data_IF_767586270231
#
_entry.id   IF_767586270231
#
_cell.length_a   1.000
_cell.length_b   1.000
_cell.length_c   1.000
_cell.angle_alpha   90.00
_cell.angle_beta   90.00
_cell.angle_gamma   90.00
#
_symmetry.space_group_name_H-M   'P 1'
#
loop_
_entity.id
_entity.type
_entity.pdbx_description
1 polymer ?
#
# COMPACT_ATOMS: atom_id res chain seq x y z
N UNK A 1 -23.80 -58.65 -64.65
CA UNK A 1 -24.69 -58.01 -63.67
C UNK A 1 -24.65 -57.22 -62.76
N UNK A 2 -24.99 -55.61 -62.75
CA UNK A 2 -24.45 -54.66 -62.05
C UNK A 2 -22.99 -54.75 -61.71
N UNK A 3 -22.65 -53.11 -62.09
CA UNK A 3 -22.66 -52.04 -61.92
C UNK A 3 -23.50 -51.40 -60.54
N UNK A 4 -22.09 -50.62 -60.30
CA UNK A 4 -22.21 -48.97 -59.49
C UNK A 4 -20.50 -48.77 -59.09
N UNK A 5 -20.36 -48.00 -59.90
CA UNK A 5 -20.23 -46.11 -59.32
C UNK A 5 -18.94 -45.84 -58.53
N UNK A 6 -18.20 -45.36 -58.77
CA UNK A 6 -17.52 -43.78 -57.52
C UNK A 6 -17.41 -43.48 -56.50
N UNK A 7 -16.40 -43.02 -55.75
CA UNK A 7 -16.39 -41.78 -55.80
C UNK A 7 -15.53 -41.39 -54.75
N UNK A 8 -14.20 -40.80 -55.52
CA UNK A 8 -12.87 -39.98 -54.50
C UNK A 8 -13.61 -39.04 -53.85
N UNK A 9 -13.18 -39.62 -52.40
CA UNK A 9 -13.12 -38.57 -51.12
C UNK A 9 -11.06 -37.95 -51.26
N UNK A 10 -11.00 -36.94 -51.69
CA UNK A 10 -10.05 -35.68 -50.86
C UNK A 10 -10.44 -35.68 -49.66
N UNK A 11 -9.43 -35.80 -48.55
CA UNK A 11 -9.58 -35.76 -47.22
C UNK A 11 -8.28 -34.34 -47.04
N UNK A 12 -9.20 -33.24 -47.51
CA UNK A 12 -8.22 -31.81 -46.93
C UNK A 12 -7.61 -31.97 -45.48
N UNK A 13 -6.85 -32.44 -45.04
CA UNK A 13 -6.37 -31.58 -43.31
C UNK A 13 -6.14 -30.22 -43.15
N UNK A 14 -7.27 -29.78 -43.00
CA UNK A 14 -6.97 -27.91 -42.76
C UNK A 14 -6.57 -28.57 -40.83
N UNK A 15 -5.34 -27.75 -40.95
CA UNK A 15 -4.72 -27.96 -39.27
C UNK A 15 -5.24 -26.58 -38.80
N UNK A 16 -6.16 -26.95 -37.58
CA UNK A 16 -6.53 -26.12 -36.91
C UNK A 16 -5.63 -25.79 -36.19
N UNK A 17 -4.49 -24.91 -36.05
CA UNK A 17 -3.77 -24.10 -35.44
C UNK A 17 -4.43 -23.86 -34.26
N UNK A 18 -4.02 -24.54 -33.27
CA UNK A 18 -4.87 -24.34 -31.46
C UNK A 18 -3.78 -22.91 -30.96
N UNK A 19 -4.78 -21.98 -30.84
CA UNK A 19 -4.02 -20.64 -30.63
C UNK A 19 -4.19 -20.99 -29.37
N UNK A 20 -3.35 -20.99 -28.61
CA UNK A 20 -3.43 -21.06 -26.96
C UNK A 20 -3.85 -19.97 -26.50
N UNK A 21 -4.76 -19.32 -26.09
CA UNK A 21 -5.45 -18.25 -25.18
C UNK A 21 -4.12 -18.21 -24.16
N UNK A 22 -3.15 -17.41 -24.27
CA UNK A 22 -2.38 -17.00 -23.50
C UNK A 22 -3.64 -16.64 -22.15
N UNK A 23 -3.58 -17.95 -20.97
CA UNK A 23 -4.48 -16.64 -19.51
C UNK A 23 -3.40 -15.89 -19.01
N UNK A 24 -3.31 -14.53 -19.62
CA UNK A 24 -3.19 -13.69 -18.51
C UNK A 24 -3.62 -13.99 -17.32
N UNK A 25 -2.86 -14.93 -16.45
CA UNK A 25 -2.56 -14.77 -15.12
C UNK A 25 -2.07 -13.84 -13.76
N UNK A 26 -2.81 -12.44 -14.14
CA UNK A 26 -2.74 -11.45 -13.39
C UNK A 26 -2.74 -12.47 -11.67
N UNK A 27 -1.34 -13.05 -11.01
CA UNK A 27 -0.90 -13.22 -10.81
C UNK A 27 -0.89 -12.21 -9.47
N UNK A 28 -1.87 -12.23 -8.35
CA UNK A 28 -1.83 -11.50 -7.38
C UNK A 28 -1.11 -11.82 -6.80
N UNK A 29 -0.28 -10.64 -6.24
CA UNK A 29 1.34 -10.59 -5.93
C UNK A 29 0.76 -11.33 -4.53
N UNK A 30 1.37 -12.54 -4.21
CA UNK A 30 1.52 -13.57 -2.90
C UNK A 30 1.45 -12.28 -1.85
N UNK A 31 0.82 -12.27 -1.19
CA UNK A 31 0.85 -11.75 0.48
C UNK A 31 1.36 -12.47 1.05
N UNK A 32 2.49 -11.11 1.87
CA UNK A 32 3.34 -11.66 2.58
C UNK A 32 3.08 -12.04 3.82
N UNK A 33 3.02 -13.64 4.35
CA UNK A 33 2.30 -13.86 5.89
C UNK A 33 2.95 -13.23 6.79
N UNK A 34 2.40 -12.12 7.61
CA UNK A 34 2.65 -11.98 8.86
C UNK A 34 1.02 -12.26 10.11
N UNK A 35 1.72 -12.34 10.75
CA UNK A 35 1.07 -12.76 12.40
C UNK A 35 -0.13 -11.34 13.02
N UNK A 36 -0.72 -11.22 13.26
CA UNK A 36 -1.35 -10.26 14.11
C UNK A 36 -0.20 -9.36 15.15
N UNK A 37 0.49 -9.87 15.77
CA UNK A 37 1.68 -9.47 17.10
C UNK A 37 2.28 -9.06 16.31
N UNK A 38 2.77 -8.85 14.96
CA UNK A 38 3.58 -8.75 14.02
C UNK A 38 2.93 -7.44 13.37
N UNK A 39 2.34 -7.42 13.13
CA UNK A 39 1.45 -6.33 12.69
C UNK A 39 1.06 -5.03 14.03
N UNK A 40 1.29 -5.69 15.06
CA UNK A 40 0.86 -4.45 16.08
C UNK A 40 2.37 -3.83 16.59
N UNK A 41 3.06 -5.00 16.52
CA UNK A 41 4.56 -4.37 16.77
C UNK A 41 5.24 -3.72 15.76
N UNK A 42 5.13 -3.51 14.49
CA UNK A 42 5.11 -2.75 13.53
C UNK A 42 4.08 -1.41 13.52
N UNK A 43 2.97 -1.47 13.67
CA UNK A 43 2.37 -0.39 14.24
C UNK A 43 3.33 0.21 15.43
N UNK A 44 3.73 0.04 16.06
CA UNK A 44 4.32 0.58 17.46
C UNK A 44 5.72 1.17 16.97
N UNK A 45 6.49 0.24 16.17
CA UNK A 45 7.69 0.92 15.60
C UNK A 45 7.17 2.44 14.75
N UNK A 46 6.50 2.23 13.85
CA UNK A 46 6.25 3.90 13.29
C UNK A 46 5.40 4.47 14.11
N UNK A 47 4.47 4.47 15.48
CA UNK A 47 3.92 4.93 16.01
C UNK A 47 5.23 5.81 16.91
N UNK A 48 5.70 5.02 17.54
CA UNK A 48 6.70 5.52 18.42
C UNK A 48 7.82 5.72 18.05
N UNK A 49 8.34 5.83 16.85
CA UNK A 49 9.65 6.15 15.76
C UNK A 49 10.12 7.76 16.60
N UNK A 50 11.71 7.71 17.13
CA UNK A 50 11.70 8.78 17.76
C UNK A 50 12.60 9.82 16.80
N UNK A 51 12.62 11.19 16.45
CA UNK A 51 13.54 11.14 15.50
C UNK A 51 13.81 13.22 15.89
N UNK A 52 14.73 13.59 15.11
CA UNK A 52 14.82 15.04 15.86
C UNK A 52 14.74 15.67 14.74
N UNK A 53 14.04 16.50 14.24
CA UNK A 53 13.30 17.54 12.91
C UNK A 53 14.62 18.48 12.98
N UNK A 54 15.74 18.56 12.20
CA UNK A 54 16.31 19.33 11.99
C UNK A 54 16.11 20.78 10.89
N UNK A 55 16.58 21.51 10.51
CA UNK A 55 16.55 23.03 10.36
C UNK A 55 15.86 22.70 8.50
N UNK A 56 16.58 21.66 8.07
CA UNK A 56 16.74 21.22 6.68
C UNK A 56 15.31 20.60 6.04
N UNK A 57 14.56 19.91 7.44
CA UNK A 57 13.62 19.08 7.10
C UNK A 57 12.19 20.08 7.57
N UNK A 58 12.20 21.33 7.73
CA UNK A 58 11.75 22.11 8.04
C UNK A 58 10.91 23.11 6.29
N UNK A 59 11.53 22.62 5.41
CA UNK A 59 11.77 23.54 4.12
C UNK A 59 11.40 21.93 3.31
N UNK A 60 10.77 22.55 2.08
CA UNK A 60 10.39 22.12 0.80
C UNK A 60 9.98 23.02 0.08
N UNK A 61 10.60 22.79 -1.57
CA UNK A 61 10.71 23.38 -2.66
C UNK A 61 9.62 22.89 -3.50
N UNK A 62 9.70 21.77 -3.45
CA UNK A 62 8.92 20.62 -4.60
C UNK A 62 7.51 20.82 -4.33
N UNK A 63 6.73 21.21 -3.64
CA UNK A 63 5.16 21.13 -3.15
C UNK A 63 4.91 22.40 -4.62
N UNK A 64 4.42 21.78 -5.50
CA UNK A 64 3.36 22.57 -6.86
C UNK A 64 2.42 23.94 -6.71
N UNK A 65 1.74 23.12 -5.73
CA UNK A 65 0.01 23.47 -5.50
C UNK A 65 -0.22 24.50 -4.82
N UNK A 66 0.84 24.21 -3.29
CA UNK A 66 0.60 25.37 -2.29
C UNK A 66 1.97 25.00 -1.53
N UNK A 67 2.56 26.48 -0.99
CA UNK A 67 3.66 26.40 -0.02
C UNK A 67 3.81 25.65 1.10
N UNK A 68 4.93 25.11 0.98
CA UNK A 68 5.14 24.30 2.34
C UNK A 68 5.19 25.09 3.52
N UNK A 69 4.57 24.13 4.35
CA UNK A 69 5.24 24.45 5.73
C UNK A 69 5.23 23.22 7.01
N UNK A 70 6.14 23.07 7.41
CA UNK A 70 6.05 21.91 8.34
C UNK A 70 5.34 22.33 9.96
N UNK A 71 4.62 20.67 10.41
CA UNK A 71 4.02 20.69 11.62
C UNK A 71 5.03 20.62 12.48
N UNK A 72 6.42 20.53 12.41
CA UNK A 72 7.34 20.58 13.53
C UNK A 72 8.41 21.59 13.19
N UNK A 73 8.82 21.96 14.09
CA UNK A 73 10.09 22.77 14.19
C UNK A 73 11.58 22.38 14.08
N UNK A 74 12.71 23.14 14.36
CA UNK A 74 13.89 22.98 13.82
C UNK A 74 14.01 22.42 15.57
N UNK A 75 14.94 21.84 15.56
CA UNK A 75 15.45 20.93 17.32
C UNK A 75 14.36 20.46 17.87
N UNK A 76 13.32 20.12 17.36
CA UNK A 76 12.18 19.20 17.91
C UNK A 76 12.42 18.32 17.95
N UNK A 77 12.51 17.02 19.45
CA UNK A 77 12.10 15.92 19.23
C UNK A 77 10.90 15.32 18.86
N UNK A 78 10.39 14.64 17.95
CA UNK A 78 9.45 14.01 17.71
C UNK A 78 9.36 12.62 17.67
N UNK A 79 8.03 12.26 18.66
CA UNK A 79 7.86 10.52 18.30
C UNK A 79 6.61 10.64 17.45
N UNK A 80 6.99 9.38 16.49
CA UNK A 80 6.06 8.70 15.37
C UNK A 80 6.62 9.31 14.23
N UNK A 81 6.69 8.57 13.23
CA UNK A 81 6.99 8.84 11.86
C UNK A 81 5.35 9.49 11.13
N UNK A 82 5.95 10.99 10.50
CA UNK A 82 5.12 11.92 10.41
C UNK A 82 4.22 11.47 9.49
N UNK A 83 2.83 12.21 9.26
CA UNK A 83 1.77 11.99 8.02
C UNK A 83 2.46 12.79 6.38
N UNK A 84 2.91 12.43 5.95
CA UNK A 84 3.02 12.27 4.25
C UNK A 84 2.08 12.13 3.72
N UNK A 85 1.55 12.78 2.74
CA UNK A 85 0.14 12.55 1.74
C UNK A 85 0.83 11.78 0.43
N UNK A 86 0.41 10.34 0.24
CA UNK A 86 0.75 9.65 -0.47
C UNK A 86 1.92 8.59 0.34
N UNK A 87 2.79 8.83 1.03
CA UNK A 87 3.51 8.53 1.72
C UNK A 87 3.89 7.10 2.03
N UNK A 88 4.86 6.39 1.89
CA UNK A 88 4.86 4.78 2.30
C UNK A 88 6.43 4.68 2.31
N UNK A 89 7.07 5.40 3.24
CA UNK A 89 8.49 5.48 4.31
C UNK A 89 8.31 4.45 5.10
N UNK A 90 8.50 3.47 4.80
CA UNK A 90 9.04 2.44 6.01
C UNK A 90 10.62 3.38 6.83
N UNK A 91 10.07 2.88 8.05
CA UNK A 91 11.04 3.54 9.26
C UNK A 91 12.50 4.10 8.97
N UNK A 92 13.02 2.64 8.29
CA UNK A 92 14.77 2.84 7.47
C UNK A 92 14.73 4.04 6.59
N UNK A 93 13.58 3.69 5.53
CA UNK A 93 13.69 4.80 4.84
C UNK A 93 13.52 6.26 4.87
N UNK A 94 12.57 6.39 6.11
CA UNK A 94 12.13 7.50 6.47
C UNK A 94 13.62 8.25 7.06
N UNK A 95 14.09 7.39 8.39
CA UNK A 95 15.27 7.66 9.37
C UNK A 95 16.37 7.86 7.87
N UNK A 96 16.56 7.30 6.45
CA UNK A 96 17.26 8.25 5.70
C UNK A 96 17.18 9.09 4.84
N UNK A 97 15.90 9.60 4.61
CA UNK A 97 15.31 10.34 3.99
C UNK A 97 15.57 11.99 4.45
N UNK A 98 15.07 11.41 5.62
CA UNK A 98 14.93 13.07 6.58
C UNK A 98 16.08 13.63 6.99
N UNK A 99 17.30 12.27 7.47
CA UNK A 99 19.04 12.63 7.33
C UNK A 99 19.82 13.15 6.12
N UNK A 100 18.68 12.76 5.09
CA UNK A 100 19.35 13.16 3.71
C UNK A 100 18.80 14.53 3.27
N UNK A 101 17.91 15.16 4.09
CA UNK A 101 17.15 16.74 4.43
C UNK A 101 16.04 16.53 3.52
N UNK A 102 15.07 15.86 3.36
CA UNK A 102 13.92 15.42 2.79
C UNK A 102 13.08 16.28 4.23
N UNK A 103 11.99 17.26 3.64
CA UNK A 103 11.10 17.66 4.68
C UNK A 103 9.98 16.73 5.51
N UNK A 104 9.76 16.96 6.63
CA UNK A 104 9.02 16.27 7.66
C UNK A 104 7.35 16.07 7.10
N UNK A 105 7.16 14.94 6.42
CA UNK A 105 5.54 15.33 5.82
C UNK A 105 4.94 15.71 4.84
N UNK A 106 3.76 15.69 4.83
CA UNK A 106 2.84 17.16 4.12
C UNK A 106 1.15 16.51 4.05
N UNK A 107 0.92 17.60 3.40
CA UNK A 107 -0.95 17.48 3.35
C UNK A 107 -1.54 16.79 2.21
N UNK A 108 -2.67 16.95 1.89
CA UNK A 108 -3.41 16.38 0.64
C UNK A 108 -3.41 18.11 -0.27
N UNK A 109 -2.82 18.80 0.36
CA UNK A 109 -2.75 20.54 -0.02
C UNK A 109 -1.86 20.64 -1.02
N UNK A 110 -0.59 20.01 -0.59
CA UNK A 110 0.70 19.95 -1.61
C UNK A 110 0.78 18.79 -2.64
N UNK A 111 -0.33 17.72 -2.59
CA UNK A 111 -0.56 16.96 -3.53
C UNK A 111 1.18 15.56 -2.98
N UNK A 112 1.45 14.56 -4.04
CA UNK A 112 2.29 13.67 -3.63
C UNK A 112 3.53 14.38 -3.68
N UNK A 113 4.32 14.35 -2.99
CA UNK A 113 5.75 15.13 -3.30
C UNK A 113 6.89 14.28 -3.42
N UNK A 114 8.21 14.52 -4.11
CA UNK A 114 9.09 13.57 -3.77
C UNK A 114 10.43 14.24 -2.71
N UNK A 115 9.99 15.33 -2.29
CA UNK A 115 10.94 15.97 -1.83
C UNK A 115 10.48 15.88 0.18
N UNK A 116 9.20 15.28 0.69
CA UNK A 116 8.93 14.96 1.71
C UNK A 116 8.61 13.40 2.27
N UNK A 117 8.65 12.87 3.32
CA UNK A 117 9.22 11.80 3.52
C UNK A 117 8.06 11.36 4.88
N UNK A 118 7.73 10.04 4.80
CA UNK A 118 6.72 9.64 6.17
C UNK A 118 5.42 8.88 5.25
N UNK A 119 4.67 8.64 6.16
CA UNK A 119 3.44 7.34 6.07
C UNK A 119 2.49 8.32 5.61
N UNK A 120 1.77 8.09 4.85
CA UNK A 120 0.29 8.43 4.73
C UNK A 120 -0.72 7.28 5.96
N UNK A 121 -2.36 6.97 5.54
CA UNK A 121 -3.20 6.47 6.59
C UNK A 121 -3.22 5.24 6.14
N UNK A 122 -3.10 5.14 4.21
CA UNK A 122 -2.92 3.71 3.72
C UNK A 122 -1.33 3.32 3.32
N UNK A 123 -0.33 3.80 3.46
CA UNK A 123 0.83 3.78 3.73
C UNK A 123 1.35 2.86 5.06
N UNK A 124 0.73 4.05 6.16
CA UNK A 124 0.89 2.80 7.32
C UNK A 124 0.50 1.62 7.42
N UNK A 125 -0.69 1.31 7.29
CA UNK A 125 -1.80 0.18 7.04
C UNK A 125 -0.75 -0.96 6.20
N UNK A 126 -0.50 -0.45 4.84
CA UNK A 126 0.50 -1.63 3.94
C UNK A 126 1.50 -1.81 4.97
N UNK A 127 2.74 -0.70 4.99
CA UNK A 127 3.47 -1.00 6.31
C UNK A 127 3.66 -2.15 7.32
N UNK A 128 2.49 -1.71 8.18
CA UNK A 128 1.98 -2.67 9.00
C UNK A 128 1.69 -4.52 9.21
N UNK A 129 1.24 -4.58 7.24
CA UNK A 129 0.67 -5.44 7.15
C UNK A 129 2.25 -6.53 6.12
N UNK A 130 3.05 -5.59 6.43
CA UNK A 130 4.78 -5.92 5.51
C UNK A 130 4.13 -6.33 4.01
N UNK A 131 3.34 -5.31 3.48
CA UNK A 131 3.12 -5.27 2.34
C UNK A 131 4.41 -5.18 1.65
N UNK A 132 5.29 -4.89 0.23
CA UNK A 132 6.21 -4.92 -0.12
C UNK A 132 5.93 -3.26 -1.00
N UNK A 133 4.28 -3.12 -1.45
CA UNK A 133 4.02 -1.78 -1.81
C UNK A 133 2.88 -0.98 -1.31
N UNK A 134 2.47 0.32 -1.31
CA UNK A 134 1.27 0.38 -0.33
C UNK A 134 0.14 0.13 -1.43
N UNK A 135 -0.87 -0.07 -1.10
CA UNK A 135 -2.30 0.00 -1.00
C UNK A 135 -2.99 0.79 -0.19
N UNK A 136 -3.75 1.36 -1.36
CA UNK A 136 -4.58 3.00 -0.85
C UNK A 136 -5.89 2.51 -0.29
N UNK A 137 -6.28 3.27 -0.33
CA UNK A 137 -7.93 3.03 0.78
C UNK A 137 -9.11 2.34 0.17
N UNK A 138 -9.04 2.75 -1.41
CA UNK A 138 -9.77 2.17 -2.58
C UNK A 138 -9.41 0.74 -3.19
N UNK A 139 -8.39 0.30 -2.93
CA UNK A 139 -7.56 -1.04 -3.29
C UNK A 139 -7.21 -1.69 -2.39
N UNK A 140 -7.26 -1.37 -0.61
CA UNK A 140 -6.60 -2.69 -0.10
C UNK A 140 -7.59 -3.63 -0.17
N UNK A 141 -8.86 -3.37 -0.73
CA UNK A 141 -9.27 -4.64 -0.33
C UNK A 141 -9.10 -6.08 -1.37
N UNK A 142 -8.41 -5.54 -2.33
CA UNK A 142 -7.32 -6.63 -3.30
C UNK A 142 -6.52 -7.41 -2.38
N UNK A 143 -6.50 -7.49 -1.06
CA UNK A 143 -5.12 -8.19 -0.67
C UNK A 143 -5.92 -8.41 1.13
N UNK A 144 -7.24 -7.34 1.32
CA UNK A 144 -7.88 -7.86 2.88
C UNK A 144 -9.50 -8.12 2.58
N UNK A 145 -10.15 -9.30 2.45
CA UNK A 145 -11.45 -9.66 2.27
C UNK A 145 -12.10 -8.59 3.62
N UNK A 146 -13.50 -8.67 3.60
CA UNK A 146 -14.01 -8.06 5.00
C UNK A 146 -14.39 -9.38 6.05
N UNK A 147 -14.03 -9.31 7.20
CA UNK A 147 -13.92 -10.44 7.96
C UNK A 147 -15.42 -10.42 8.27
N UNK A 148 -15.49 -12.08 8.80
CA UNK A 148 -17.18 -12.98 8.99
C UNK A 148 -17.35 -12.77 10.38
N UNK A 149 -16.93 -12.11 11.04
CA UNK A 149 -17.06 -11.94 12.50
C UNK A 149 -18.22 -10.68 12.78
N UNK A 150 -18.56 -10.01 14.18
CA UNK A 150 -19.20 -8.84 14.33
C UNK A 150 -18.19 -7.41 14.60
N UNK A 151 -17.85 -7.21 13.74
CA UNK A 151 -16.56 -6.00 13.80
C UNK A 151 -17.39 -5.01 14.94
N UNK A 152 -18.38 -4.67 15.16
CA UNK A 152 -18.40 -4.54 16.56
C UNK A 152 -18.24 -4.84 17.91
N UNK A 153 -17.56 -5.64 17.76
CA UNK A 153 -18.06 -6.24 19.08
C UNK A 153 -16.43 -7.65 19.57
N UNK A 154 -16.15 -8.25 18.33
CA UNK A 154 -14.68 -9.20 17.79
C UNK A 154 -13.61 -8.44 16.74
N UNK A 155 -13.78 -7.17 16.98
CA UNK A 155 -11.93 -6.81 16.07
C UNK A 155 -11.05 -7.21 17.21
N UNK A 156 -9.94 -7.74 15.57
CA UNK A 156 -8.87 -8.11 16.36
C UNK A 156 -7.46 -7.35 16.10
N UNK A 157 -6.92 -7.25 16.74
CA UNK A 157 -5.54 -6.85 16.69
C UNK A 157 -5.04 -6.86 14.89
N UNK A 158 -4.81 -5.69 14.42
CA UNK A 158 -4.38 -5.67 12.94
C UNK A 158 -5.48 -5.51 12.28
N UNK A 159 -6.71 -6.05 12.17
CA UNK A 159 -8.46 -5.39 11.65
C UNK A 159 -7.94 -3.85 11.37
N UNK A 160 -8.98 -3.71 10.17
CA UNK A 160 -8.83 -2.19 9.70
C UNK A 160 -10.30 -1.43 9.70
N UNK A 161 -10.38 -0.12 9.96
CA UNK A 161 -11.42 0.15 9.47
C UNK A 161 -11.20 1.35 8.89
N UNK A 162 -11.96 0.71 7.20
CA UNK A 162 -11.12 1.86 6.26
C UNK A 162 -12.70 2.17 5.22
N UNK A 163 -12.45 3.58 5.42
CA UNK A 163 -13.44 4.28 4.01
C UNK A 163 -12.54 4.77 3.24
N UNK A 164 -13.28 3.69 1.78
CA UNK A 164 -12.74 3.75 0.95
C UNK A 164 -12.41 5.34 -0.10
N UNK A 165 -11.29 5.51 -0.55
CA UNK A 165 -11.14 6.72 -0.98
C UNK A 165 -11.22 8.24 -0.44
N UNK A 166 -10.97 8.01 1.57
CA UNK A 166 -10.89 8.64 2.16
C UNK A 166 -9.71 8.36 3.56
N UNK A 167 -10.25 7.50 3.96
CA UNK A 167 -8.86 7.33 5.48
C UNK A 167 -8.90 5.47 6.28
N UNK A 168 -8.00 5.41 6.13
CA UNK A 168 -8.11 4.02 7.00
C UNK A 168 -7.03 4.12 8.35
N UNK A 169 -7.68 3.38 9.16
CA UNK A 169 -6.85 3.04 10.57
C UNK A 169 -6.96 1.82 10.86
N UNK A 170 -5.70 1.58 11.87
CA UNK A 170 -5.40 0.11 12.42
C UNK A 170 -6.53 -0.14 13.36
N UNK A 171 -6.47 -1.48 13.65
CA UNK A 171 -7.33 -1.34 14.97
C UNK A 171 -6.17 -2.21 16.02
N UNK A 172 -5.59 -1.58 17.32
CA UNK A 172 -4.57 -1.87 17.81
C UNK A 172 -5.58 -3.07 18.87
N UNK A 173 -6.12 -2.57 19.52
CA UNK A 173 -6.69 -3.04 20.85
C UNK A 173 -8.28 -2.33 21.44
N UNK A 174 -8.65 -2.83 21.79
CA UNK A 174 -9.94 -2.34 22.61
C UNK A 174 -9.29 -1.65 24.26
N UNK A 175 -9.87 -0.74 24.56
CA UNK A 175 -9.68 0.05 25.70
C UNK A 175 -9.90 -1.08 26.88
N UNK A 176 -9.06 -1.38 27.82
CA UNK A 176 -9.56 -1.63 29.06
C UNK A 176 -10.44 -1.10 30.02
#
# INVERSE_FOLDING_TARGET
MRIQQRYYLLILLIAIGLTTLAQNDQSAAKLKPITRAEMIERAKAAAFHNWTCQQKNTVASCPQSKPYASDFKAGENVTGIPYDWGGFDHPEQFDRKIAEGQAAGSHSKHGVTSCTTGLDCSGFVSYCWNQPQKYGTSTIRAIAAKPKYNWFTDMKPGDVFNKAGDHIILFAEYNA
#
